data_IF_400918403873
#
_entry.id   IF_400918403873
#
_cell.length_a   1.000
_cell.length_b   1.000
_cell.length_c   1.000
_cell.angle_alpha   90.00
_cell.angle_beta   90.00
_cell.angle_gamma   90.00
#
_symmetry.space_group_name_H-M   'P 1'
#
loop_
_entity.id
_entity.type
_entity.pdbx_description
1 polymer ?
#
# COMPACT_ATOMS: atom_id res chain seq x y z
N UNK A 1 -11.54 3.11 14.26
CA UNK A 1 -10.68 2.53 14.92
C UNK A 1 -9.11 2.86 14.69
N UNK A 2 -8.62 2.25 15.92
CA UNK A 2 -6.94 2.34 15.95
C UNK A 2 -6.79 1.18 15.31
N UNK A 3 -5.95 1.09 14.27
CA UNK A 3 -5.62 -0.10 13.45
C UNK A 3 -4.06 -0.15 13.50
N UNK A 4 -3.47 -1.74 14.16
CA UNK A 4 -1.89 -1.70 14.51
C UNK A 4 -1.77 -2.41 13.14
N UNK A 5 -0.92 -2.87 12.86
CA UNK A 5 0.01 -4.11 11.72
C UNK A 5 1.37 -5.04 12.55
N UNK A 6 1.00 -6.14 12.01
CA UNK A 6 1.77 -7.22 12.46
C UNK A 6 1.77 -8.06 10.99
N UNK A 7 2.96 -8.02 10.05
CA UNK A 7 2.76 -9.08 8.63
C UNK A 7 2.77 -10.57 8.84
N UNK A 8 3.50 -11.05 10.22
CA UNK A 8 3.60 -12.24 10.49
C UNK A 8 2.53 -12.88 11.42
N UNK A 9 1.92 -12.54 11.63
CA UNK A 9 0.00 -13.45 12.28
C UNK A 9 -0.73 -13.74 11.49
N UNK A 10 -0.88 -15.14 11.73
CA UNK A 10 -2.31 -15.86 10.80
C UNK A 10 -3.51 -16.05 11.02
N UNK A 11 -3.80 -17.01 10.74
CA UNK A 11 -5.05 -17.50 11.39
C UNK A 11 -5.06 -18.56 12.72
N UNK A 12 -3.75 -19.00 12.39
CA UNK A 12 -3.03 -19.75 13.51
C UNK A 12 -2.13 -19.26 14.91
N UNK A 13 -2.18 -18.10 14.31
CA UNK A 13 -1.47 -17.27 15.99
C UNK A 13 -2.39 -17.07 16.52
N UNK A 14 -2.06 -17.18 18.14
CA UNK A 14 -2.61 -17.44 18.96
C UNK A 14 -1.91 -16.14 20.13
N UNK A 15 -0.94 -16.36 20.29
CA UNK A 15 -0.27 -14.92 20.74
C UNK A 15 0.85 -14.55 20.03
N UNK A 16 1.04 -12.92 20.07
CA UNK A 16 2.35 -12.69 20.03
C UNK A 16 2.94 -11.24 20.43
N UNK A 17 4.45 -10.65 20.28
CA UNK A 17 4.43 -9.19 21.02
C UNK A 17 4.66 -7.99 19.58
N UNK A 18 4.12 -7.28 20.30
CA UNK A 18 4.87 -5.93 19.46
C UNK A 18 6.29 -5.58 19.74
N UNK A 19 6.72 -5.52 18.65
CA UNK A 19 8.37 -4.81 19.04
C UNK A 19 8.09 -4.01 19.78
N UNK A 20 9.90 -3.20 19.97
CA UNK A 20 9.61 -1.79 20.92
C UNK A 20 9.12 -1.15 21.12
N UNK A 21 9.11 -0.56 19.86
CA UNK A 21 8.56 1.36 19.30
C UNK A 21 7.40 0.63 19.27
N UNK A 22 6.44 0.25 18.58
CA UNK A 22 4.97 -0.31 18.64
C UNK A 22 4.75 -0.48 20.14
N UNK A 23 5.29 -1.25 20.88
CA UNK A 23 5.17 -1.24 22.18
C UNK A 23 5.08 -0.16 23.44
N UNK A 24 5.98 0.72 22.90
CA UNK A 24 6.05 2.08 23.65
C UNK A 24 5.05 3.01 22.98
N UNK A 25 4.57 3.14 22.02
CA UNK A 25 3.27 3.56 21.13
C UNK A 25 2.08 3.14 21.90
N UNK A 26 2.06 2.46 22.06
CA UNK A 26 0.59 1.37 22.69
C UNK A 26 0.57 1.81 24.26
N UNK A 27 1.73 1.46 24.82
CA UNK A 27 1.85 1.50 26.36
C UNK A 27 1.98 3.01 26.89
N UNK A 28 3.38 3.80 26.48
CA UNK A 28 3.29 5.37 26.64
C UNK A 28 2.24 6.44 26.02
N UNK A 29 1.94 5.99 24.97
CA UNK A 29 1.50 7.36 23.73
C UNK A 29 0.11 6.94 24.11
N UNK A 30 -0.51 5.90 23.83
CA UNK A 30 -2.08 5.23 24.14
C UNK A 30 -2.72 5.09 25.12
N UNK A 31 -1.55 4.81 26.27
CA UNK A 31 -2.18 4.57 27.74
C UNK A 31 -2.40 3.08 27.59
N UNK A 32 -3.07 2.34 27.04
CA UNK A 32 -3.11 1.06 26.80
C UNK A 32 -3.09 0.06 27.90
N UNK A 33 -3.61 -0.53 28.37
CA UNK A 33 -3.33 -1.55 29.91
C UNK A 33 -3.60 -3.12 29.56
N UNK A 34 -2.91 -3.63 30.51
CA UNK A 34 -3.68 -5.11 30.40
C UNK A 34 -6.12 -5.42 30.26
N UNK A 35 -5.79 -6.14 29.64
CA UNK A 35 -7.04 -6.95 29.19
C UNK A 35 -7.93 -5.47 27.95
N UNK A 36 -7.13 -4.18 27.79
CA UNK A 36 -7.37 -3.27 26.54
C UNK A 36 -7.42 -4.03 25.21
N UNK A 37 -8.74 -3.81 24.27
CA UNK A 37 -8.60 -4.38 23.35
C UNK A 37 -7.73 -3.95 22.12
N UNK A 38 -7.41 -4.30 21.16
CA UNK A 38 -6.39 -3.94 20.22
C UNK A 38 -6.71 -4.12 18.73
N UNK A 39 -6.70 -3.76 17.62
CA UNK A 39 -7.23 -4.60 16.23
C UNK A 39 -6.13 -4.18 15.44
N UNK A 40 -5.81 -5.48 15.19
CA UNK A 40 -4.35 -5.58 14.07
C UNK A 40 -4.63 -6.45 12.81
N UNK A 41 -4.24 -5.88 12.11
CA UNK A 41 -4.01 -6.60 10.73
C UNK A 41 -2.76 -6.93 10.19
N UNK A 42 -2.52 -8.27 9.20
CA UNK A 42 -1.41 -8.39 8.64
C UNK A 42 -1.02 -7.83 7.29
N UNK A 43 -1.90 -6.95 6.74
CA UNK A 43 -1.77 -6.08 5.35
C UNK A 43 -2.30 -6.95 4.55
N UNK A 44 -2.64 -8.64 4.63
CA UNK A 44 -3.66 -9.55 4.20
C UNK A 44 -5.16 -9.69 4.15
N UNK A 45 -5.81 -8.69 4.22
CA UNK A 45 -6.98 -8.85 4.41
C UNK A 45 -7.69 -9.54 5.60
N UNK A 46 -6.84 -9.58 6.65
CA UNK A 46 -7.10 -10.24 8.39
C UNK A 46 -7.53 -9.13 9.20
N UNK A 47 -8.39 -8.94 9.43
CA UNK A 47 -8.73 -7.93 10.93
C UNK A 47 -9.01 -8.71 12.39
N UNK A 48 -7.33 -8.93 13.13
CA UNK A 48 -7.52 -9.72 14.09
C UNK A 48 -8.30 -8.50 15.61
N UNK A 49 -8.91 -8.90 16.56
CA UNK A 49 -9.51 -8.58 17.66
C UNK A 49 -8.99 -9.51 18.34
N UNK A 50 -7.60 -8.21 19.80
CA UNK A 50 -7.12 -8.93 19.79
C UNK A 50 -6.57 -8.31 21.79
N UNK A 51 -6.51 -9.01 22.86
CA UNK A 51 -6.55 -8.48 24.35
C UNK A 51 -4.89 -8.61 25.00
N UNK A 52 -4.65 -7.64 25.42
CA UNK A 52 -3.22 -7.39 26.17
C UNK A 52 -3.02 -8.35 27.45
N UNK A 53 -2.25 -8.81 27.32
CA UNK A 53 -2.12 -10.02 28.35
C UNK A 53 -0.73 -9.45 28.75
N UNK A 54 0.25 -8.31 28.29
CA UNK A 54 1.08 -8.07 29.00
C UNK A 54 1.30 -6.61 28.62
N UNK A 55 1.12 -5.29 29.32
CA UNK A 55 1.09 -3.97 28.96
C UNK A 55 3.07 -3.61 29.83
N UNK A 56 3.83 -3.79 28.98
CA UNK A 56 5.37 -3.26 28.56
C UNK A 56 5.48 -2.60 28.02
N UNK A 57 5.81 -1.55 27.97
CA UNK A 57 6.41 -0.51 27.05
C UNK A 57 7.91 -1.14 26.25
N UNK A 58 8.28 -2.05 26.42
CA UNK A 58 9.65 -2.68 25.94
C UNK A 58 9.22 -4.07 24.87
N UNK A 59 7.84 -4.55 25.03
CA UNK A 59 7.65 -6.06 24.73
C UNK A 59 6.14 -6.32 25.16
N UNK A 60 5.08 -5.33 24.67
CA UNK A 60 3.39 -5.63 24.32
C UNK A 60 3.14 -7.15 23.97
N UNK A 61 2.58 -7.98 25.10
CA UNK A 61 2.04 -8.92 24.60
C UNK A 61 0.59 -8.90 24.45
N UNK A 62 0.07 -9.70 22.88
CA UNK A 62 -1.61 -9.84 23.05
C UNK A 62 -2.09 -11.14 22.66
N UNK A 63 -3.25 -11.30 23.42
CA UNK A 63 -3.79 -12.62 22.55
C UNK A 63 -4.82 -12.32 21.83
N UNK A 64 -4.66 -13.27 20.36
CA UNK A 64 -5.64 -13.40 19.71
C UNK A 64 -7.11 -13.65 19.73
N UNK A 65 -8.28 -12.98 20.14
CA UNK A 65 -9.52 -13.45 20.56
C UNK A 65 -10.16 -13.75 19.47
N UNK A 66 -10.40 -13.13 18.05
CA UNK A 66 -10.98 -13.29 17.13
C UNK A 66 -10.63 -12.77 15.83
N UNK A 67 -10.99 -13.20 14.48
CA UNK A 67 -10.34 -12.83 13.54
C UNK A 67 -11.70 -12.67 12.20
N UNK A 68 -11.50 -11.91 11.58
CA UNK A 68 -12.37 -11.09 10.09
C UNK A 68 -11.66 -11.26 9.01
N UNK A 69 -11.88 -11.90 8.30
CA UNK A 69 -11.55 -11.52 6.73
C UNK A 69 -12.22 -11.25 5.90
N UNK A 70 -11.69 -10.04 5.10
CA UNK A 70 -12.55 -9.25 4.17
C UNK A 70 -12.60 -9.68 2.92
N UNK A 71 -13.29 -9.61 2.24
CA UNK A 71 -13.34 -10.30 1.15
C UNK A 71 -12.73 -9.99 -0.06
N UNK A 72 -11.79 -10.31 -0.77
CA UNK A 72 -10.25 -9.84 -1.85
C UNK A 72 -11.14 -9.18 -2.94
N UNK A 73 -10.44 -7.92 -3.57
CA UNK A 73 -11.04 -7.59 -4.56
C UNK A 73 -10.87 -8.47 -5.66
N UNK A 74 -12.70 -8.18 -6.53
CA UNK A 74 -12.85 -8.80 -7.91
C UNK A 74 -12.05 -8.69 -8.80
N UNK A 75 -11.01 -7.30 -8.80
CA UNK A 75 -10.12 -7.14 -10.30
C UNK A 75 -8.83 -6.76 -9.36
N UNK A 76 -7.49 -6.46 -10.17
CA UNK A 76 -6.82 -5.86 -9.28
C UNK A 76 -6.15 -4.42 -10.49
N UNK A 77 -6.08 -3.21 -9.14
CA UNK A 77 -5.29 -2.07 -9.99
C UNK A 77 -4.19 -1.73 -9.64
N UNK A 78 -3.20 -1.89 -10.74
CA UNK A 78 -1.77 -1.92 -10.49
C UNK A 78 -1.48 -0.40 -11.40
N UNK A 79 -1.13 0.64 -10.50
CA UNK A 79 -0.48 1.99 -11.07
C UNK A 79 1.08 1.83 -11.23
N UNK A 80 1.74 1.94 -12.12
CA UNK A 80 2.99 2.32 -12.84
C UNK A 80 2.99 3.69 -12.94
N UNK A 81 3.49 4.45 -12.17
CA UNK A 81 3.75 5.73 -12.05
C UNK A 81 4.82 6.38 -11.76
N UNK A 82 5.64 7.78 -12.63
CA UNK A 82 6.46 8.40 -12.65
C UNK A 82 6.78 8.98 -11.33
N UNK A 83 7.67 9.03 -10.36
CA UNK A 83 7.88 9.91 -9.42
C UNK A 83 8.34 11.15 -10.00
N UNK A 84 7.82 12.25 -9.32
CA UNK A 84 7.66 13.41 -9.86
C UNK A 84 8.83 14.04 -9.17
N UNK A 85 9.83 15.21 -9.59
CA UNK A 85 10.92 15.83 -9.13
C UNK A 85 10.92 16.11 -7.37
N UNK A 86 9.76 16.26 -7.06
CA UNK A 86 9.38 16.87 -5.21
C UNK A 86 8.81 15.46 -5.05
N UNK A 87 9.27 15.30 -3.84
CA UNK A 87 9.12 13.78 -3.26
C UNK A 87 7.49 14.03 -2.74
N UNK A 88 7.56 15.58 -2.21
CA UNK A 88 5.70 15.66 -1.53
C UNK A 88 4.35 14.83 -2.20
N UNK A 89 4.69 15.80 -3.66
CA UNK A 89 3.59 14.97 -4.57
C UNK A 89 3.43 13.84 -5.08
N UNK A 90 4.33 12.57 -4.98
CA UNK A 90 4.97 11.35 -4.96
C UNK A 90 4.48 10.98 -4.03
N UNK A 91 4.59 10.89 -2.55
CA UNK A 91 4.35 10.93 -1.23
C UNK A 91 3.04 11.21 -1.17
N UNK A 92 2.43 11.94 -1.38
CA UNK A 92 0.61 12.39 -1.24
C UNK A 92 -0.01 11.38 -2.55
N UNK A 93 0.66 11.06 -3.49
CA UNK A 93 0.08 10.12 -4.34
C UNK A 93 -0.11 8.39 -3.50
N UNK A 94 1.24 8.01 -2.87
CA UNK A 94 1.52 7.27 -2.32
C UNK A 94 0.06 6.74 -1.29
N UNK A 95 0.03 7.63 -0.46
CA UNK A 95 -0.91 7.87 0.40
C UNK A 95 -2.23 7.58 -0.11
N UNK A 96 -2.63 8.55 -0.76
CA UNK A 96 -4.15 8.85 -1.55
C UNK A 96 -4.70 7.12 -2.26
N UNK A 97 -3.74 7.02 -3.04
CA UNK A 97 -3.18 5.42 -3.51
C UNK A 97 -4.08 4.29 -2.44
N UNK A 98 -3.54 4.49 -1.43
CA UNK A 98 -3.30 3.60 -0.46
C UNK A 98 -4.41 3.81 0.06
N UNK A 99 -4.97 4.75 0.58
CA UNK A 99 -6.35 5.07 1.21
C UNK A 99 -7.70 4.67 0.15
N UNK A 100 -7.58 4.93 -0.82
CA UNK A 100 -8.79 4.10 -1.85
C UNK A 100 -8.40 2.90 -2.64
N UNK A 101 -7.38 2.07 -1.71
CA UNK A 101 -7.81 0.62 -1.78
C UNK A 101 -6.78 0.00 -3.08
N UNK A 102 -5.89 0.78 -3.31
CA UNK A 102 -4.97 0.39 -4.60
C UNK A 102 -4.06 -1.51 -4.13
N UNK A 103 -3.93 -1.99 -5.19
CA UNK A 103 -3.41 -3.18 -5.34
C UNK A 103 -1.95 -2.89 -5.15
N UNK A 104 -1.36 -2.92 -6.05
CA UNK A 104 0.06 -2.44 -7.13
C UNK A 104 0.19 -1.76 -6.81
N UNK A 105 1.24 -1.05 -7.27
CA UNK A 105 2.48 0.35 -7.04
C UNK A 105 3.64 0.04 -7.74
N UNK A 106 4.29 0.66 -9.11
CA UNK A 106 5.46 0.67 -9.41
C UNK A 106 6.08 1.46 -10.08
N UNK A 107 7.15 2.62 -9.04
CA UNK A 107 7.63 3.56 -9.57
C UNK A 107 8.38 3.03 -10.93
N UNK A 108 8.14 3.85 -12.13
CA UNK A 108 8.87 4.14 -12.98
C UNK A 108 9.80 5.34 -13.58
N UNK A 109 10.80 4.56 -14.10
CA UNK A 109 11.91 5.61 -14.62
C UNK A 109 11.97 5.47 -16.34
N UNK A 110 10.95 7.01 -16.61
CA UNK A 110 11.44 7.12 -17.96
C UNK A 110 12.41 8.44 -18.40
N UNK A 111 12.40 8.26 -19.52
CA UNK A 111 13.92 8.80 -20.34
C UNK A 111 14.26 10.53 -20.10
N UNK A 112 13.28 11.28 -19.58
CA UNK A 112 13.06 12.42 -19.09
C UNK A 112 13.05 12.34 -17.55
N UNK A 113 12.80 11.73 -16.52
CA UNK A 113 12.84 11.79 -15.16
C UNK A 113 13.58 12.06 -14.47
N UNK A 114 13.48 13.66 -13.89
CA UNK A 114 14.47 14.01 -13.12
C UNK A 114 15.27 13.09 -11.96
N UNK A 115 14.17 12.47 -11.20
CA UNK A 115 14.36 11.37 -10.51
C UNK A 115 14.66 9.87 -10.60
N UNK A 116 15.99 9.41 -10.23
CA UNK A 116 16.50 8.26 -10.74
C UNK A 116 16.41 7.48 -9.26
N UNK A 117 16.41 7.59 -8.37
CA UNK A 117 16.91 7.47 -7.01
C UNK A 117 15.66 7.72 -6.22
N UNK A 118 15.49 6.01 -5.57
CA UNK A 118 13.67 5.86 -5.02
C UNK A 118 14.43 5.71 -3.73
N UNK A 119 13.66 6.10 -2.70
CA UNK A 119 13.95 5.30 -1.51
C UNK A 119 12.64 4.86 -1.02
N UNK A 120 12.64 3.33 -1.90
CA UNK A 120 11.67 2.54 -1.25
C UNK A 120 11.16 2.13 0.02
N UNK A 121 12.20 2.04 1.42
CA UNK A 121 11.96 2.25 2.63
C UNK A 121 10.92 3.13 3.10
N UNK A 122 11.36 4.62 2.73
CA UNK A 122 9.99 5.99 2.74
C UNK A 122 8.81 5.85 2.36
N UNK A 123 8.82 4.79 0.62
CA UNK A 123 7.59 5.08 0.82
C UNK A 123 6.97 3.73 0.87
N UNK A 124 7.37 2.51 1.47
CA UNK A 124 6.65 1.64 1.98
C UNK A 124 6.23 2.14 3.82
N UNK A 125 6.59 2.78 4.55
CA UNK A 125 6.37 3.40 5.71
C UNK A 125 5.22 4.57 5.47
N UNK A 126 4.82 5.14 4.59
CA UNK A 126 4.36 5.89 3.99
C UNK A 126 2.73 4.92 3.98
N UNK A 127 3.00 4.23 2.98
CA UNK A 127 1.89 3.15 2.87
C UNK A 127 1.15 2.23 3.76
N UNK A 128 2.36 1.99 4.98
CA UNK A 128 1.95 1.03 5.68
C UNK A 128 1.01 2.32 6.92
N UNK A 129 1.05 3.63 7.00
CA UNK A 129 0.46 4.74 7.89
C UNK A 129 -0.47 4.99 6.93
N UNK A 130 -1.11 5.09 5.88
CA UNK A 130 -1.99 5.31 5.13
C UNK A 130 -3.17 4.30 5.19
N UNK A 131 -1.88 3.09 4.99
CA UNK A 131 -3.18 1.69 5.38
C UNK A 131 -3.89 2.11 7.01
N UNK A 132 -2.86 1.63 8.03
CA UNK A 132 -3.31 1.98 9.59
C UNK A 132 -4.46 3.17 9.71
N UNK A 133 -4.14 4.42 9.11
CA UNK A 133 -4.84 5.64 9.20
C UNK A 133 -6.63 5.89 8.26
N UNK A 134 -6.52 4.91 7.04
CA UNK A 134 -7.90 4.61 6.34
C UNK A 134 -8.20 3.43 6.67
N UNK A 135 -7.85 2.59 7.63
CA UNK A 135 -8.51 1.11 8.33
C UNK A 135 -8.36 0.31 7.12
N UNK A 136 -7.50 0.11 5.63
CA UNK A 136 -7.76 -0.10 5.07
C UNK A 136 -6.85 -1.99 5.52
N UNK A 137 -7.41 -2.89 5.15
CA UNK A 137 -7.13 -4.31 5.66
C UNK A 137 -5.87 -5.03 4.81
N UNK A 138 -5.70 -4.37 3.63
CA UNK A 138 -4.85 -5.02 2.49
C UNK A 138 -3.74 -3.98 2.23
N UNK A 139 -2.49 -4.23 2.57
CA UNK A 139 -1.23 -3.15 2.23
C UNK A 139 -0.84 -3.29 0.51
N UNK A 140 -0.93 -2.12 0.32
CA UNK A 140 -0.31 -2.49 -1.53
C UNK A 140 0.62 -2.78 -1.47
N UNK A 141 0.60 -3.67 -2.59
CA UNK A 141 2.54 -3.97 -3.01
C UNK A 141 3.56 -3.02 -3.66
N UNK A 142 4.25 -2.34 -2.91
CA UNK A 142 5.23 -1.66 -3.41
C UNK A 142 6.34 -2.19 -4.33
N UNK A 143 6.51 -2.18 -5.59
CA UNK A 143 7.33 -3.07 -6.42
C UNK A 143 8.96 -1.68 -6.65
N UNK A 144 10.09 -2.73 -6.92
CA UNK A 144 11.22 -2.17 -7.14
C UNK A 144 10.96 -0.73 -8.02
N UNK A 145 11.74 0.33 -8.03
CA UNK A 145 11.50 0.76 -9.27
C UNK A 145 12.36 0.40 -10.60
N UNK A 146 11.93 0.43 -11.81
CA UNK A 146 11.80 0.11 -13.04
C UNK A 146 11.75 1.23 -14.28
N UNK A 147 12.85 0.41 -15.46
CA UNK A 147 12.14 1.60 -16.12
C UNK A 147 11.00 1.52 -17.11
N UNK A 148 10.89 2.49 -17.67
CA UNK A 148 10.05 2.32 -18.29
C UNK A 148 9.69 1.47 -19.91
N UNK A 149 11.34 1.50 -19.92
CA UNK A 149 11.43 0.27 -21.44
C UNK A 149 11.32 -1.06 -20.51
N UNK A 150 11.60 -1.32 -19.38
CA UNK A 150 11.50 -2.92 -18.95
C UNK A 150 10.41 -2.95 -18.46
N UNK A 151 9.48 -2.21 -18.22
CA UNK A 151 8.03 -2.47 -17.47
C UNK A 151 6.99 -2.71 -18.83
N UNK A 152 7.39 -1.75 -20.23
CA UNK A 152 6.47 -2.67 -20.88
C UNK A 152 7.07 -3.50 -21.40
N UNK A 153 7.96 -4.80 -21.02
CA UNK A 153 8.37 -5.80 -21.30
C UNK A 153 7.64 -7.19 -20.48
N UNK A 154 7.44 -6.80 -19.34
CA UNK A 154 6.74 -7.35 -18.58
C UNK A 154 5.25 -8.14 -19.28
N UNK A 155 5.07 -9.33 -18.67
CA UNK A 155 4.17 -10.26 -18.96
C UNK A 155 2.99 -10.11 -17.84
N UNK A 156 2.34 -8.67 -17.71
CA UNK A 156 1.54 -8.74 -17.06
C UNK A 156 0.18 -8.54 -17.58
N UNK A 157 -0.64 -9.66 -16.53
CA UNK A 157 -2.03 -9.96 -17.54
C UNK A 157 -3.03 -8.66 -17.06
N UNK A 158 -4.46 -7.99 -18.03
CA UNK A 158 -5.11 -7.22 -17.57
C UNK A 158 -4.89 -5.99 -19.07
N UNK A 159 -6.21 -5.17 -18.57
CA UNK A 159 -5.88 -4.08 -19.47
C UNK A 159 -4.75 -2.80 -18.86
N UNK A 160 -3.87 -3.02 -20.42
CA UNK A 160 -3.38 -1.98 -20.63
C UNK A 160 -3.45 -0.42 -20.49
N UNK A 161 -3.32 0.71 -20.18
CA UNK A 161 -3.38 2.03 -20.32
C UNK A 161 -2.53 2.74 -19.98
N UNK A 162 -2.30 3.67 -20.62
CA UNK A 162 -1.42 4.72 -20.58
C UNK A 162 -1.79 6.25 -20.98
N UNK A 163 -1.98 7.07 -19.75
CA UNK A 163 -2.39 8.48 -19.81
C UNK A 163 -1.31 9.31 -19.88
N UNK A 164 -1.60 10.04 -20.97
CA UNK A 164 -0.56 10.83 -21.97
C UNK A 164 -1.19 12.40 -22.42
N UNK A 165 -0.75 13.46 -22.51
CA UNK A 165 -1.08 14.77 -22.91
C UNK A 165 -0.99 14.95 -24.36
N UNK A 166 -0.53 14.15 -25.29
CA UNK A 166 -0.34 14.07 -26.31
C UNK A 166 -1.74 14.04 -27.54
N UNK A 167 -1.87 15.15 -28.52
CA UNK A 167 -3.31 15.29 -29.22
C UNK A 167 -2.88 13.86 -30.36
N UNK A 168 -3.76 12.73 -29.90
CA UNK A 168 -3.72 11.75 -30.26
C UNK A 168 -5.45 11.43 -30.00
N UNK A 169 -5.90 9.98 -30.95
CA UNK A 169 -7.26 9.27 -30.47
C UNK A 169 -7.51 9.07 -28.88
N UNK A 170 -7.65 10.12 -28.00
CA UNK A 170 -7.94 9.45 -26.39
C UNK A 170 -9.37 8.68 -26.60
N UNK A 171 -9.43 7.81 -25.38
CA UNK A 171 -10.26 7.34 -24.77
C UNK A 171 -11.18 7.49 -23.54
N UNK A 172 -12.01 8.03 -23.34
CA UNK A 172 -12.50 7.77 -21.86
C UNK A 172 -12.11 6.80 -21.24
N UNK A 173 -11.73 6.98 -20.25
CA UNK A 173 -11.96 5.57 -19.01
C UNK A 173 -13.19 4.79 -18.92
N UNK A 174 -14.04 5.39 -18.96
CA UNK A 174 -15.45 5.36 -18.74
C UNK A 174 -15.79 4.18 -19.69
N UNK A 175 -15.12 4.34 -21.17
CA UNK A 175 -15.63 3.56 -22.33
C UNK A 175 -14.83 2.76 -22.06
N UNK A 176 -13.68 2.21 -21.66
CA UNK A 176 -12.87 0.78 -22.01
C UNK A 176 -12.98 -0.04 -20.63
N UNK A 177 -13.50 0.78 -19.51
CA UNK A 177 -13.28 -0.04 -18.86
C UNK A 177 -14.50 -1.55 -18.64
N UNK A 178 -14.40 -2.48 -18.29
CA UNK A 178 -15.59 -3.71 -18.10
C UNK A 178 -15.43 -3.67 -16.52
N UNK A 179 -16.60 -3.86 -15.66
CA UNK A 179 -16.32 -4.66 -14.13
C UNK A 179 -15.27 -6.11 -14.18
N UNK A 180 -14.86 -5.84 -12.92
CA UNK A 180 -13.96 -6.74 -12.51
C UNK A 180 -12.86 -7.35 -13.56
N UNK A 181 -12.53 -6.32 -14.46
CA UNK A 181 -11.11 -6.24 -15.00
C UNK A 181 -9.70 -5.63 -14.58
N UNK A 182 -8.59 -6.53 -14.79
CA UNK A 182 -7.79 -5.93 -13.92
C UNK A 182 -7.44 -5.19 -14.97
N UNK A 183 -6.61 -3.97 -14.01
CA UNK A 183 -5.94 -2.71 -15.17
C UNK A 183 -4.63 -2.59 -14.85
N UNK A 184 -3.95 -2.10 -15.78
CA UNK A 184 -2.54 -1.35 -15.67
C UNK A 184 -2.95 -0.29 -16.05
N UNK A 185 -2.52 0.53 -15.02
CA UNK A 185 -2.19 2.18 -15.75
C UNK A 185 -0.96 2.73 -15.76
N UNK A 186 -0.61 3.15 -16.60
CA UNK A 186 1.18 3.81 -17.09
C UNK A 186 0.51 5.86 -16.73
N UNK A 187 1.39 6.15 -15.46
CA UNK A 187 0.81 7.51 -15.85
C UNK A 187 2.56 8.08 -15.90
N UNK A 188 2.94 8.74 -16.72
CA UNK A 188 4.01 9.64 -16.83
C UNK A 188 4.56 10.83 -15.73
N UNK A 189 5.84 11.32 -16.25
CA UNK A 189 6.20 12.69 -15.12
C UNK A 189 5.65 13.69 -15.84
N UNK A 190 5.72 14.79 -15.43
CA UNK A 190 5.65 16.41 -16.27
C UNK A 190 5.79 16.40 -17.67
N UNK A 191 7.53 15.73 -18.02
CA UNK A 191 7.34 15.73 -19.61
C UNK A 191 7.17 15.01 -20.08
N UNK A 192 5.85 13.85 -19.37
CA UNK A 192 5.13 12.94 -20.45
C UNK A 192 6.30 11.66 -21.05
N UNK A 193 5.97 10.92 -21.64
CA UNK A 193 6.51 9.61 -22.22
C UNK A 193 7.01 9.92 -23.53
N UNK A 194 8.27 9.72 -23.82
CA UNK A 194 8.87 9.91 -25.01
C UNK A 194 7.92 9.28 -25.89
N UNK A 195 8.11 9.80 -27.34
CA UNK A 195 7.19 8.89 -28.83
C UNK A 195 8.38 7.80 -29.41
N UNK A 196 9.04 7.39 -28.56
CA UNK A 196 10.04 6.47 -29.32
C UNK A 196 9.88 5.21 -28.71
#
# INVERSE_FOLDING_TARGET
MQLFYNPTITETTEVFSFDKDESRHIIKVLRKKDTDILHVTNGLGFLFTTEITLASDSKCTVKILSFEKAAPSKFRLHLAVAPTKMNDRYEWFLEKATEIGIHEITPIICDHSERKIINTERFDKILLTAMKQSNELFLPKLNNAITFKEFIKLKNEGLKLIGHCEETDKKSLKSVLKPNQNIIMLIGHEGDFSEK
#
